data_IF_716007535162
#
_entry.id   IF_716007535162
#
_cell.length_a   1.000
_cell.length_b   1.000
_cell.length_c   1.000
_cell.angle_alpha   90.00
_cell.angle_beta   90.00
_cell.angle_gamma   90.00
#
_symmetry.space_group_name_H-M   'P 1'
#
loop_
_entity.id
_entity.type
_entity.pdbx_description
1 polymer ?
#
# COMPACT_ATOMS: atom_id res chain seq x y z
N UNK A 1 -21.87 15.76 9.50
CA UNK A 1 -20.37 16.17 10.68
C UNK A 1 -19.43 14.87 11.22
N UNK A 2 -18.70 14.37 10.60
CA UNK A 2 -17.63 13.07 11.03
C UNK A 2 -17.17 13.63 12.14
N UNK A 3 -17.27 12.32 13.39
CA UNK A 3 -17.17 12.34 15.09
C UNK A 3 -15.43 12.49 14.61
N UNK A 4 -15.34 13.36 15.46
CA UNK A 4 -13.58 13.48 15.72
C UNK A 4 -12.95 12.10 16.49
N UNK A 5 -12.07 11.69 15.42
CA UNK A 5 -11.45 10.66 15.72
C UNK A 5 -12.00 9.36 14.34
N UNK A 6 -12.99 9.65 13.23
CA UNK A 6 -13.79 8.74 12.27
C UNK A 6 -13.24 9.27 11.03
N UNK A 7 -11.90 10.07 10.68
CA UNK A 7 -11.59 10.53 9.33
C UNK A 7 -10.74 9.47 8.98
N UNK A 8 -10.59 8.37 9.70
CA UNK A 8 -9.53 7.76 8.94
C UNK A 8 -9.91 6.34 9.81
N UNK A 9 -10.60 5.34 9.20
CA UNK A 9 -10.89 3.87 9.58
C UNK A 9 -10.07 2.60 8.71
N UNK A 10 -9.97 1.54 9.44
CA UNK A 10 -9.38 0.23 9.11
C UNK A 10 -10.75 -0.81 9.13
N UNK A 11 -10.95 -1.55 8.14
CA UNK A 11 -11.68 -2.57 7.45
C UNK A 11 -11.19 -3.98 7.51
N UNK A 12 -11.04 -4.34 8.40
CA UNK A 12 -10.68 -6.08 8.54
C UNK A 12 -10.64 -7.21 7.36
N UNK A 13 -12.27 -6.50 7.44
CA UNK A 13 -13.00 -7.72 6.08
C UNK A 13 -12.77 -7.06 5.01
N UNK A 14 -12.45 -6.21 4.51
CA UNK A 14 -12.31 -5.48 3.23
C UNK A 14 -10.78 -5.43 2.95
N UNK A 15 -9.94 -5.44 3.83
CA UNK A 15 -8.35 -5.35 4.11
C UNK A 15 -7.94 -3.91 3.77
N UNK A 16 -8.77 -2.55 3.96
CA UNK A 16 -8.98 -1.53 3.59
C UNK A 16 -9.17 -0.19 4.45
N UNK A 17 -8.37 0.88 4.34
CA UNK A 17 -8.69 1.72 4.76
C UNK A 17 -9.76 2.68 4.42
N UNK A 18 -10.66 3.59 5.09
CA UNK A 18 -11.12 4.48 4.77
C UNK A 18 -10.84 6.25 5.07
N UNK A 19 -10.71 6.53 4.21
CA UNK A 19 -10.75 8.38 4.21
C UNK A 19 -12.03 8.89 4.04
N UNK A 20 -12.55 9.34 5.10
CA UNK A 20 -14.11 10.06 4.98
C UNK A 20 -14.64 11.26 5.31
N UNK A 21 -13.09 12.18 5.17
CA UNK A 21 -13.13 13.44 4.78
C UNK A 21 -12.06 14.00 3.54
N UNK A 22 -12.65 14.93 3.19
CA UNK A 22 -11.22 15.31 2.29
C UNK A 22 -10.43 16.17 2.85
N UNK A 23 -9.33 16.54 1.96
CA UNK A 23 -8.42 16.50 2.48
C UNK A 23 -7.01 15.94 1.98
N UNK A 24 -5.75 16.53 1.94
CA UNK A 24 -4.54 16.07 1.92
C UNK A 24 -4.49 15.26 3.17
N UNK A 25 -3.71 13.83 2.94
CA UNK A 25 -3.18 12.26 3.61
C UNK A 25 -2.08 12.33 3.24
N UNK A 26 -1.17 12.21 4.59
CA UNK A 26 0.24 11.39 3.87
C UNK A 26 -0.04 9.96 3.98
N UNK A 27 0.27 9.00 2.90
CA UNK A 27 0.68 7.07 3.31
C UNK A 27 1.68 6.95 3.51
N UNK A 28 2.11 6.31 4.22
CA UNK A 28 3.45 5.43 3.92
C UNK A 28 2.48 4.02 4.33
N UNK A 29 3.51 3.17 3.77
CA UNK A 29 3.60 1.71 3.91
C UNK A 29 4.98 1.38 3.86
N UNK A 30 5.05 -0.02 4.11
CA UNK A 30 6.29 -1.06 4.50
C UNK A 30 5.57 -2.56 4.00
N UNK A 31 6.68 -3.49 3.63
CA UNK A 31 6.01 -4.68 3.66
C UNK A 31 8.00 -5.23 3.20
N UNK A 32 7.90 -6.38 3.39
CA UNK A 32 8.86 -7.17 3.63
C UNK A 32 8.58 -8.23 1.96
N UNK A 33 9.29 -8.64 0.70
CA UNK A 33 8.99 -9.34 -0.08
C UNK A 33 10.23 -10.03 -0.48
N UNK A 34 10.04 -11.34 -0.58
CA UNK A 34 11.25 -12.53 -0.74
C UNK A 34 10.00 -13.24 -2.18
N UNK A 35 11.09 -14.05 -2.87
CA UNK A 35 11.04 -15.13 -4.06
C UNK A 35 9.70 -16.16 -3.52
N UNK A 36 8.71 -16.87 -3.71
CA UNK A 36 8.49 -17.99 -3.06
C UNK A 36 9.29 -19.21 -2.89
N UNK A 37 10.43 -19.58 -4.40
CA UNK A 37 11.31 -20.08 -4.63
C UNK A 37 12.67 -19.45 -5.61
N UNK A 38 13.70 -20.26 -5.37
CA UNK A 38 14.70 -19.81 -6.17
C UNK A 38 14.62 -19.52 -7.95
N UNK A 39 14.86 -19.01 -8.77
CA UNK A 39 14.84 -18.42 -9.97
C UNK A 39 15.82 -18.36 -10.70
N UNK A 40 16.03 -19.37 -11.94
CA UNK A 40 17.19 -18.54 -13.11
C UNK A 40 17.40 -17.42 -13.69
N UNK A 41 16.01 -16.74 -13.49
CA UNK A 41 15.90 -15.01 -13.79
C UNK A 41 15.05 -14.73 -12.72
N UNK A 42 15.46 -13.26 -12.28
CA UNK A 42 15.06 -12.28 -11.42
C UNK A 42 13.73 -12.43 -11.63
N UNK A 43 12.57 -11.81 -10.75
CA UNK A 43 11.24 -11.61 -11.17
C UNK A 43 11.30 -10.18 -10.13
N UNK A 44 10.30 -9.56 -11.09
CA UNK A 44 9.52 -8.14 -10.51
C UNK A 44 8.53 -8.46 -9.45
N UNK A 45 8.99 -7.81 -7.86
CA UNK A 45 8.01 -7.97 -7.02
C UNK A 45 7.54 -6.52 -6.49
N UNK A 46 6.45 -6.28 -6.76
CA UNK A 46 6.00 -4.49 -6.59
C UNK A 46 4.40 -4.65 -6.06
N UNK A 47 4.19 -3.29 -5.04
CA UNK A 47 2.92 -3.01 -3.72
C UNK A 47 2.83 -1.94 -5.06
N UNK A 48 1.47 -1.78 -5.03
CA UNK A 48 0.82 -0.92 -5.29
C UNK A 48 -0.20 -0.14 -4.21
N UNK A 49 -0.55 0.95 -3.71
CA UNK A 49 -1.60 2.07 -3.22
C UNK A 49 -2.97 1.72 -4.20
N UNK A 50 -3.88 1.21 -3.94
CA UNK A 50 -5.39 1.65 -4.57
C UNK A 50 -5.92 2.78 -4.15
N UNK A 51 -6.55 3.58 -4.71
CA UNK A 51 -8.18 4.35 -4.01
C UNK A 51 -8.88 4.01 -5.26
N UNK A 52 -9.54 2.59 -4.49
CA UNK A 52 -11.04 1.99 -5.21
C UNK A 52 -10.24 0.94 -6.41
N UNK A 53 -10.36 1.19 -6.80
CA UNK A 53 -9.83 0.35 -8.71
C UNK A 53 -9.08 1.60 -9.32
N UNK A 54 -8.16 2.62 -8.79
CA UNK A 54 -7.51 3.73 -9.14
C UNK A 54 -6.61 3.42 -8.69
N UNK A 55 -4.89 3.29 -9.81
CA UNK A 55 -3.72 3.99 -8.57
C UNK A 55 -3.67 5.08 -7.81
N UNK A 56 -2.51 5.22 -7.28
CA UNK A 56 -2.84 6.28 -6.22
C UNK A 56 -1.07 6.89 -6.86
N UNK A 57 -0.83 7.89 -7.88
CA UNK A 57 0.35 8.34 -7.71
C UNK A 57 1.27 8.11 -6.90
N UNK A 58 2.50 7.96 -7.61
CA UNK A 58 3.89 7.58 -6.46
C UNK A 58 3.32 6.75 -5.14
N UNK A 59 1.99 6.08 -5.69
CA UNK A 59 2.21 4.90 -4.28
C UNK A 59 2.63 3.64 -4.92
N UNK A 60 3.66 3.30 -5.60
CA UNK A 60 4.35 2.46 -6.15
C UNK A 60 5.47 1.85 -5.32
N UNK A 61 6.17 0.71 -5.00
CA UNK A 61 7.18 0.48 -4.73
C UNK A 61 7.69 -1.26 -5.44
N UNK A 62 8.58 -1.07 -5.99
CA UNK A 62 9.07 -2.37 -6.51
C UNK A 62 10.49 -2.68 -6.70
N UNK A 63 10.92 -4.26 -6.53
CA UNK A 63 12.51 -4.33 -6.54
C UNK A 63 12.43 -5.70 -7.75
N UNK A 64 13.82 -5.72 -8.35
CA UNK A 64 14.11 -7.33 -9.09
C UNK A 64 14.51 -7.87 -7.89
N UNK A 65 13.99 -9.46 -7.79
CA UNK A 65 14.71 -10.58 -6.52
C UNK A 65 14.66 -11.50 -7.80
N UNK A 66 15.95 -12.10 -7.53
CA UNK A 66 16.19 -13.49 -8.01
C UNK A 66 16.34 -14.66 -7.28
N UNK A 67 16.47 -14.65 -5.84
CA UNK A 67 17.39 -15.87 -4.70
C UNK A 67 15.95 -15.35 -3.61
N UNK A 68 15.29 -16.61 -3.51
CA UNK A 68 14.43 -16.79 -1.93
C UNK A 68 15.01 -16.76 -0.80
N UNK A 69 16.51 -16.68 -0.84
CA UNK A 69 17.47 -16.66 1.03
C UNK A 69 17.34 -15.09 0.90
N UNK A 70 16.76 -14.35 0.63
CA UNK A 70 16.62 -12.60 0.67
C UNK A 70 15.48 -12.19 0.50
N UNK A 71 14.92 -11.85 1.73
CA UNK A 71 13.87 -10.53 1.97
C UNK A 71 14.33 -8.99 1.66
N UNK A 72 14.03 -8.34 1.13
CA UNK A 72 14.06 -7.56 0.66
C UNK A 72 12.90 -5.97 1.00
N UNK A 73 12.62 -4.98 1.64
CA UNK A 73 11.96 -4.05 2.13
C UNK A 73 11.46 -3.85 0.98
N UNK A 74 9.84 -3.63 0.79
CA UNK A 74 9.50 -2.41 -0.22
C UNK A 74 8.41 -1.49 0.32
N UNK A 75 9.04 0.11 0.63
CA UNK A 75 8.73 0.71 0.92
C UNK A 75 8.26 1.99 -0.12
N UNK A 76 6.94 3.04 0.40
CA UNK A 76 6.69 3.55 -0.39
C UNK A 76 6.01 5.32 0.98
N UNK A 77 6.44 6.52 0.35
CA UNK A 77 5.50 7.55 0.97
C UNK A 77 5.04 8.57 -0.25
N UNK A 78 3.58 8.54 -0.25
CA UNK A 78 2.88 9.41 -1.04
C UNK A 78 2.05 10.25 -0.07
N UNK A 79 1.38 11.68 -1.03
CA UNK A 79 0.45 12.49 -0.50
C UNK A 79 -1.03 12.33 -1.34
N UNK A 80 -1.58 12.31 -1.04
CA UNK A 80 -3.10 11.96 -1.47
C UNK A 80 -3.87 12.86 -1.34
N UNK A 81 -4.08 13.59 -2.15
CA UNK A 81 -5.46 15.09 -2.11
C UNK A 81 -7.01 13.72 -2.38
N UNK A 82 -7.76 14.04 -0.89
CA UNK A 82 -8.89 12.96 -1.32
C UNK A 82 -10.06 14.68 -1.74
N UNK A 83 -10.26 14.27 -2.22
CA UNK A 83 -11.89 15.83 -3.39
C UNK A 83 -12.72 15.26 -2.82
N UNK A 84 -13.15 13.59 -3.14
CA UNK A 84 -14.93 13.29 -2.97
C UNK A 84 -14.53 12.09 -2.01
N UNK A 85 -14.78 12.16 -0.75
CA UNK A 85 -14.77 11.18 0.20
C UNK A 85 -15.94 10.77 0.10
N UNK A 86 -16.26 9.42 0.41
CA UNK A 86 -15.01 7.90 1.27
C UNK A 86 -14.09 8.25 0.11
N UNK A 87 -12.59 8.10 0.34
CA UNK A 87 -11.64 7.24 -0.47
C UNK A 87 -11.60 5.67 0.18
N UNK A 88 -10.95 4.51 -0.55
CA UNK A 88 -10.84 3.71 0.07
C UNK A 88 -9.54 2.92 -0.40
N UNK A 89 -8.54 2.98 0.59
CA UNK A 89 -6.89 2.65 0.59
C UNK A 89 -6.51 1.51 0.88
N UNK A 90 -5.87 0.76 -0.71
CA UNK A 90 -5.78 -1.18 -0.46
C UNK A 90 -4.13 -0.31 -0.77
N UNK A 91 -3.58 -1.63 -0.14
CA UNK A 91 -2.15 -1.93 -0.89
C UNK A 91 -2.23 -3.25 -1.41
N UNK A 92 -1.86 -3.68 -2.63
CA UNK A 92 -2.31 -5.06 -3.62
C UNK A 92 -0.61 -5.43 -4.03
N UNK A 93 -0.17 -6.36 -4.67
CA UNK A 93 0.74 -6.87 -5.09
C UNK A 93 0.48 -6.42 -6.57
N UNK A 94 1.40 -6.20 -7.43
CA UNK A 94 1.33 -5.97 -9.14
C UNK A 94 2.12 -6.43 -9.28
N UNK A 95 2.71 -7.31 -9.21
CA UNK A 95 3.09 -8.32 -9.56
C UNK A 95 3.71 -9.66 -8.85
N UNK A 96 3.23 -11.24 -9.58
CA UNK A 96 2.76 -12.19 -8.45
C UNK A 96 4.12 -13.15 -9.21
N UNK A 97 4.22 -14.47 -7.93
CA UNK A 97 5.32 -14.95 -7.77
C UNK A 97 6.83 -14.72 -6.77
N UNK A 98 6.26 -14.12 -5.80
CA UNK A 98 6.78 -13.95 -4.50
C UNK A 98 6.05 -14.15 -3.30
N UNK A 99 6.13 -13.80 -2.42
CA UNK A 99 5.48 -13.81 -0.93
C UNK A 99 6.05 -12.84 -0.40
N UNK A 100 4.89 -11.65 0.21
CA UNK A 100 4.83 -10.70 0.71
C UNK A 100 4.02 -11.30 2.49
N UNK A 101 5.20 -10.26 3.52
CA UNK A 101 4.83 -10.18 5.01
C UNK A 101 5.57 -9.18 5.77
N UNK A 102 4.79 -9.10 6.61
CA UNK A 102 4.96 -8.03 7.81
C UNK A 102 4.41 -6.50 7.17
N UNK A 103 3.70 -6.12 6.95
CA UNK A 103 2.86 -5.19 6.03
C UNK A 103 2.41 -4.06 7.09
N UNK A 104 2.73 -2.97 6.82
CA UNK A 104 2.12 -1.98 8.01
C UNK A 104 1.82 -0.41 6.69
N UNK A 105 1.00 0.01 6.81
CA UNK A 105 0.42 1.34 6.70
C UNK A 105 0.29 2.31 7.45
N UNK A 106 0.99 3.77 7.34
CA UNK A 106 0.80 4.65 8.14
C UNK A 106 -0.02 5.53 7.79
N UNK A 107 -1.15 6.59 8.00
CA UNK A 107 -2.07 7.16 7.35
C UNK A 107 -1.97 9.04 8.19
N UNK A 108 -1.90 9.74 7.70
CA UNK A 108 -1.70 11.05 8.38
C UNK A 108 -2.78 11.92 7.69
N UNK A 109 -3.94 12.36 8.13
CA UNK A 109 -4.50 13.88 7.37
C UNK A 109 -3.68 15.28 7.84
N UNK A 110 -3.47 15.70 6.86
CA UNK A 110 -2.47 17.05 6.76
C UNK A 110 -3.42 18.08 7.15
N UNK A 111 -4.78 18.43 6.59
CA UNK A 111 -5.48 19.74 7.07
C UNK A 111 -7.32 19.25 7.17
#
# INVERSE_FOLDING_TARGET
MAKIGEAITYSAAEKSFILAESGLYEIYYQAMCSNDQPKETADILALHLMNGDTFVPGGMSGTSVQSSYESLNLSCMTIMDVTSPPAKITLITGHTGGLFGGAFMLIRKLD
#
